data_IF_284443717819
#
_entry.id   IF_284443717819
#
_cell.length_a   1.000
_cell.length_b   1.000
_cell.length_c   1.000
_cell.angle_alpha   90.00
_cell.angle_beta   90.00
_cell.angle_gamma   90.00
#
_symmetry.space_group_name_H-M   'P 1'
#
loop_
_entity.id
_entity.type
_entity.pdbx_description
1 polymer ?
#
# COMPACT_ATOMS: atom_id res chain seq x y z
N UNK A 1 -17.94 -8.21 2.84
CA UNK A 1 -17.35 -9.31 2.19
C UNK A 1 -17.23 -9.16 0.64
N UNK A 2 -16.05 -9.43 -0.04
CA UNK A 2 -15.88 -8.98 -0.95
C UNK A 2 -17.07 -9.53 -2.04
N UNK A 3 -17.35 -9.30 -3.11
CA UNK A 3 -18.22 -8.93 -4.39
C UNK A 3 -17.35 -9.62 -5.67
N UNK A 4 -16.09 -8.55 -5.41
CA UNK A 4 -14.95 -9.02 -6.54
C UNK A 4 -14.57 -10.53 -6.94
N UNK A 5 -13.97 -10.66 -7.92
CA UNK A 5 -13.35 -11.70 -8.28
C UNK A 5 -12.17 -11.41 -8.22
N UNK A 6 -11.20 -12.74 -8.19
CA UNK A 6 -9.71 -12.62 -7.90
C UNK A 6 -9.04 -11.92 -9.05
N UNK A 7 -9.71 -11.85 -10.06
CA UNK A 7 -8.93 -11.04 -11.37
C UNK A 7 -9.41 -9.92 -11.35
N UNK A 8 -10.55 -9.43 -10.62
CA UNK A 8 -11.39 -8.03 -10.65
C UNK A 8 -10.19 -7.01 -9.55
N UNK A 9 -10.28 -8.24 -8.03
CA UNK A 9 -8.72 -7.63 -7.20
C UNK A 9 -7.53 -7.22 -8.25
N UNK A 10 -7.01 -8.01 -9.01
CA UNK A 10 -5.73 -8.00 -9.33
C UNK A 10 -6.08 -6.94 -10.50
N UNK A 11 -6.81 -6.46 -10.99
CA UNK A 11 -6.71 -5.30 -12.41
C UNK A 11 -6.43 -4.50 -11.51
N UNK A 12 -7.41 -3.85 -10.28
CA UNK A 12 -7.30 -2.58 -9.28
C UNK A 12 -5.83 -2.71 -8.71
N UNK A 13 -5.50 -3.34 -8.35
CA UNK A 13 -4.05 -3.63 -7.45
C UNK A 13 -2.24 -3.47 -8.37
N UNK A 14 -2.72 -3.45 -9.22
CA UNK A 14 -1.82 -3.60 -10.53
C UNK A 14 -1.66 -2.73 -11.50
N UNK A 15 -0.66 -1.84 -11.64
CA UNK A 15 -0.38 -1.03 -12.87
C UNK A 15 1.20 -1.51 -13.52
N UNK A 16 0.96 -1.09 -15.03
CA UNK A 16 2.31 -1.00 -15.67
C UNK A 16 2.54 0.35 -15.69
N UNK A 17 3.73 1.06 -16.18
CA UNK A 17 3.85 2.92 -16.34
C UNK A 17 5.10 2.35 -17.35
N UNK A 18 6.10 3.09 -18.10
CA UNK A 18 6.73 3.17 -18.55
C UNK A 18 7.68 4.14 -18.00
N UNK A 19 8.37 3.08 -17.42
CA UNK A 19 10.01 4.14 -16.63
C UNK A 19 10.59 2.56 -15.94
N UNK A 20 11.79 3.19 -16.02
CA UNK A 20 12.90 2.21 -15.18
C UNK A 20 12.07 1.80 -14.24
N UNK A 21 12.61 0.31 -13.68
CA UNK A 21 12.38 0.01 -12.18
C UNK A 21 12.94 0.61 -10.93
N UNK A 22 13.83 1.36 -11.04
CA UNK A 22 14.25 2.32 -9.99
C UNK A 22 13.61 3.65 -9.98
N UNK A 23 13.10 4.13 -11.21
CA UNK A 23 12.29 5.11 -11.14
C UNK A 23 10.82 5.05 -10.34
N UNK A 24 10.35 3.84 -10.55
CA UNK A 24 9.15 3.32 -10.04
C UNK A 24 9.31 3.14 -8.79
N UNK A 25 10.12 2.53 -8.09
CA UNK A 25 10.62 2.42 -6.96
C UNK A 25 10.97 3.71 -6.31
N UNK A 26 11.09 4.52 -6.24
CA UNK A 26 11.70 5.53 -5.89
C UNK A 26 10.17 6.75 -5.76
N UNK A 27 9.77 6.25 -6.97
CA UNK A 27 8.19 6.94 -6.54
C UNK A 27 7.06 6.49 -5.80
N UNK A 28 7.41 5.24 -5.65
CA UNK A 28 6.72 4.48 -4.53
C UNK A 28 6.95 4.85 -2.81
N UNK A 29 8.36 4.72 -2.59
CA UNK A 29 8.44 4.93 -1.58
C UNK A 29 8.45 6.17 -0.86
N UNK A 30 8.36 7.62 -1.95
CA UNK A 30 7.57 8.86 -1.86
C UNK A 30 6.10 9.01 -1.37
N UNK A 31 5.22 7.75 -2.40
CA UNK A 31 4.69 8.12 -2.13
C UNK A 31 4.10 7.64 -0.58
N UNK A 32 4.45 6.50 -0.47
CA UNK A 32 4.06 5.83 0.89
C UNK A 32 4.13 7.50 2.05
N UNK A 33 5.60 8.03 1.81
CA UNK A 33 5.69 8.82 3.03
C UNK A 33 5.14 9.71 2.92
N UNK A 34 4.59 10.16 1.62
CA UNK A 34 3.58 11.41 1.63
C UNK A 34 2.06 10.96 2.27
N UNK A 35 1.61 9.61 2.05
CA UNK A 35 -0.02 9.26 2.28
C UNK A 35 0.58 9.30 4.12
N UNK A 36 1.62 9.71 5.04
CA UNK A 36 1.96 9.44 6.07
C UNK A 36 2.35 8.10 6.88
N UNK A 37 3.19 6.92 5.83
CA UNK A 37 3.12 5.80 6.22
C UNK A 37 4.61 5.74 6.47
N UNK A 38 5.24 4.71 7.03
CA UNK A 38 6.22 5.11 7.82
C UNK A 38 6.74 3.11 7.04
N UNK A 39 7.51 3.69 6.07
CA UNK A 39 8.63 2.47 5.65
C UNK A 39 9.12 1.63 6.32
N UNK A 40 9.09 0.32 6.40
CA UNK A 40 9.72 -0.34 7.71
C UNK A 40 10.29 -1.39 6.79
N UNK A 41 10.31 -1.38 5.40
CA UNK A 41 11.28 -2.34 4.83
C UNK A 41 11.39 -2.29 2.85
N UNK A 42 12.44 -1.72 2.36
CA UNK A 42 12.05 -1.62 1.11
C UNK A 42 13.88 -1.97 0.74
N UNK A 43 13.50 -2.82 -0.55
CA UNK A 43 14.78 -3.63 -1.53
C UNK A 43 14.30 -3.70 -2.61
N UNK A 44 15.40 -2.58 -3.42
CA UNK A 44 15.01 -2.37 -4.52
C UNK A 44 15.62 -3.71 -5.65
N UNK A 45 16.21 -4.56 -5.49
CA UNK A 45 16.77 -5.78 -6.07
C UNK A 45 15.62 -6.91 -6.28
N UNK A 46 14.84 -7.09 -4.85
CA UNK A 46 13.93 -7.49 -5.24
C UNK A 46 12.42 -7.05 -5.52
N UNK A 47 12.40 -5.77 -5.04
CA UNK A 47 11.27 -5.12 -5.60
C UNK A 47 10.22 -4.85 -4.55
N UNK A 48 10.43 -5.21 -3.83
CA UNK A 48 9.48 -5.14 -2.30
C UNK A 48 9.97 -4.11 -1.20
N UNK A 49 8.73 -3.60 -1.60
CA UNK A 49 8.46 -2.31 -0.08
C UNK A 49 7.38 -2.48 0.54
N UNK A 50 7.78 -2.49 1.87
CA UNK A 50 6.74 -2.64 3.35
C UNK A 50 6.48 -1.58 4.30
N UNK A 51 5.10 -0.80 4.38
CA UNK A 51 4.66 -0.05 5.23
C UNK A 51 3.77 0.35 6.07
N UNK A 52 3.36 1.02 7.28
CA UNK A 52 2.48 0.90 7.73
C UNK A 52 2.27 2.21 7.99
N UNK A 53 0.97 2.42 8.24
CA UNK A 53 -0.26 3.77 8.42
C UNK A 53 0.68 3.75 10.25
N UNK A 54 0.42 5.22 10.62
CA UNK A 54 0.33 5.26 12.04
C UNK A 54 -0.93 5.11 12.61
N UNK A 55 -0.70 3.92 14.11
CA UNK A 55 -1.90 3.47 15.02
C UNK A 55 -3.00 4.27 15.29
N UNK A 56 -4.48 4.51 14.93
CA UNK A 56 -5.48 5.52 15.48
C UNK A 56 -5.93 4.43 16.48
N UNK A 57 -6.10 4.65 17.88
CA UNK A 57 -6.72 4.70 18.99
C UNK A 57 -7.66 4.96 19.30
N UNK A 58 -9.13 4.51 19.50
CA UNK A 58 -10.36 4.83 19.84
C UNK A 58 -10.42 4.22 21.31
N UNK A 59 -11.37 4.61 22.12
CA UNK A 59 -12.23 3.90 23.04
C UNK A 59 -13.13 3.88 22.84
N UNK A 60 -13.67 2.30 23.69
CA UNK A 60 -15.44 2.09 23.15
C UNK A 60 -15.45 1.45 24.52
N UNK A 61 -16.87 1.52 24.79
CA UNK A 61 -17.27 1.07 26.04
C UNK A 61 -16.84 -0.36 26.51
N UNK A 62 -16.15 -0.04 27.55
CA UNK A 62 -15.49 -1.32 28.13
C UNK A 62 -14.45 -1.83 27.65
N UNK A 63 -13.71 -0.96 26.74
CA UNK A 63 -12.47 -1.68 26.34
C UNK A 63 -11.72 -0.55 24.88
N UNK A 64 -10.86 -1.16 24.24
CA UNK A 64 -10.45 0.24 23.11
C UNK A 64 -10.30 -0.54 21.59
N UNK A 65 -10.43 0.30 20.96
CA UNK A 65 -9.47 -0.35 19.29
C UNK A 65 -8.09 0.40 19.00
N UNK A 66 -7.67 -0.33 18.24
CA UNK A 66 -6.32 0.14 17.48
C UNK A 66 -5.90 -0.15 15.79
N UNK A 67 -6.41 0.75 15.21
CA UNK A 67 -6.61 0.35 13.74
C UNK A 67 -5.13 1.30 12.98
N UNK A 68 -4.54 0.69 12.23
CA UNK A 68 -3.76 0.64 11.25
C UNK A 68 -3.84 0.07 9.86
N UNK A 69 -3.13 0.29 8.88
CA UNK A 69 -3.22 -0.29 7.53
C UNK A 69 -1.53 -0.32 7.59
N UNK A 70 -1.31 -1.41 6.55
CA UNK A 70 -0.11 -1.84 6.01
C UNK A 70 -0.13 -2.19 4.83
N UNK A 71 0.76 -1.50 4.21
CA UNK A 71 1.28 -1.26 2.51
C UNK A 71 2.42 -2.02 2.37
N UNK A 72 1.84 -2.83 1.11
CA UNK A 72 3.32 -3.49 0.22
C UNK A 72 2.78 -3.44 -0.97
N UNK A 73 4.29 -3.16 -1.47
CA UNK A 73 4.32 -3.13 -3.39
C UNK A 73 5.44 -4.10 -3.77
N UNK A 74 4.98 -4.79 -4.81
CA UNK A 74 5.98 -5.28 -5.39
C UNK A 74 6.51 -4.66 -6.81
N UNK A 75 7.78 -4.07 -6.83
CA UNK A 75 7.45 -3.42 -8.30
C UNK A 75 8.67 -4.41 -9.27
N UNK A 76 8.17 -4.51 -10.09
CA UNK A 76 8.63 -5.75 -11.16
C UNK A 76 9.03 -4.73 -12.46
N UNK A 77 10.11 -4.92 -13.44
CA UNK A 77 10.45 -5.13 -14.35
C UNK A 77 10.01 -5.80 -15.56
N UNK A 78 9.00 -5.80 -16.19
CA UNK A 78 8.74 -6.64 -17.15
C UNK A 78 9.42 -6.64 -18.60
N UNK A 79 10.39 -5.73 -18.70
CA UNK A 79 10.90 -5.13 -19.99
C UNK A 79 11.54 -4.28 -19.91
N UNK A 80 12.61 -3.66 -20.47
CA UNK A 80 13.22 -2.40 -20.08
C UNK A 80 12.03 -1.03 -21.11
N UNK A 81 12.50 -0.53 -19.55
CA UNK A 81 11.27 0.83 -19.98
C UNK A 81 9.95 0.54 -19.35
N UNK A 82 9.36 -0.83 -19.22
CA UNK A 82 8.07 -1.24 -18.80
C UNK A 82 8.30 -1.64 -17.29
N UNK A 83 7.76 -1.09 -16.10
CA UNK A 83 7.83 -1.23 -14.98
C UNK A 83 6.36 -1.54 -13.67
N UNK A 84 5.78 -2.60 -13.70
CA UNK A 84 4.75 -3.00 -13.28
C UNK A 84 4.71 -2.94 -11.75
N UNK A 85 3.61 -2.39 -11.14
CA UNK A 85 3.40 -1.85 -10.03
C UNK A 85 2.48 -2.49 -9.12
N UNK A 86 2.47 -3.40 -8.24
CA UNK A 86 1.37 -3.86 -7.27
C UNK A 86 1.19 -3.36 -5.98
N UNK A 87 0.06 -3.16 -5.36
CA UNK A 87 -0.01 -2.64 -4.50
C UNK A 87 -1.04 -3.36 -3.53
N UNK A 88 -0.93 -3.52 -2.25
CA UNK A 88 -1.79 -4.38 -1.64
C UNK A 88 -1.87 -3.49 -0.30
N UNK A 89 -2.85 -3.36 0.12
CA UNK A 89 -3.74 -2.18 1.67
C UNK A 89 -4.21 -3.38 1.92
N UNK A 90 -3.76 -3.17 3.68
CA UNK A 90 -5.02 -4.47 4.26
C UNK A 90 -4.88 -3.60 6.17
N UNK A 91 -5.79 -3.26 6.06
CA UNK A 91 -6.51 -2.60 7.38
C UNK A 91 -6.09 -3.86 8.60
N UNK A 92 -5.89 -3.39 9.37
CA UNK A 92 -5.70 -4.39 10.07
C UNK A 92 -6.23 -3.47 12.01
N UNK A 93 -6.94 -4.39 12.84
CA UNK A 93 -8.05 -3.78 13.49
C UNK A 93 -7.69 -4.59 14.94
N UNK A 94 -7.40 -3.99 16.13
CA UNK A 94 -7.45 -4.73 17.26
C UNK A 94 -8.38 -3.98 18.16
N UNK A 95 -9.13 -4.75 18.65
CA UNK A 95 -10.23 -4.63 20.09
C UNK A 95 -9.84 -5.10 21.19
N UNK A 96 -9.66 -4.74 22.00
CA UNK A 96 -9.28 -4.96 24.02
C UNK A 96 -11.04 -4.80 24.07
N UNK A 97 -11.79 -5.93 24.77
CA UNK A 97 -12.04 -5.90 25.72
C UNK A 97 -11.65 -5.41 27.61
N UNK A 98 -12.44 -4.99 28.17
CA UNK A 98 -12.27 -4.57 29.67
C UNK A 98 -12.02 -5.38 30.73
N UNK A 99 -11.62 -6.87 30.16
CA UNK A 99 -11.59 -8.13 30.62
C UNK A 99 -10.02 -8.62 30.64
N UNK A 100 -9.49 -8.21 29.34
CA UNK A 100 -8.27 -8.56 28.79
C UNK A 100 -8.25 -9.13 27.51
N UNK A 101 -9.49 -9.43 27.40
CA UNK A 101 -9.34 -10.41 25.70
C UNK A 101 -9.30 -9.21 24.79
N UNK A 102 -8.48 -10.13 23.82
CA UNK A 102 -8.45 -9.12 22.22
C UNK A 102 -8.60 -10.25 21.42
N UNK A 103 -8.71 -8.84 20.41
CA UNK A 103 -9.40 -9.59 18.71
C UNK A 103 -8.30 -9.17 18.04
N UNK A 104 -7.86 -9.49 17.01
CA UNK A 104 -7.18 -8.65 16.02
C UNK A 104 -7.75 -9.59 14.70
N UNK A 105 -8.17 -8.69 13.82
CA UNK A 105 -8.68 -8.65 12.20
C UNK A 105 -8.00 -8.12 11.68
N UNK A 106 -7.54 -8.85 10.42
CA UNK A 106 -7.24 -8.49 9.07
C UNK A 106 -8.10 -8.21 8.06
N UNK A 107 -8.40 -7.18 7.39
CA UNK A 107 -9.46 -6.92 6.16
C UNK A 107 -8.25 -6.21 5.07
N UNK A 108 -8.72 -7.05 3.98
CA UNK A 108 -7.87 -6.41 2.56
C UNK A 108 -8.31 -5.20 1.98
N UNK A 109 -7.93 -4.11 1.98
CA UNK A 109 -8.60 -3.22 1.26
C UNK A 109 -8.95 -3.41 -0.35
N UNK A 110 -10.18 -3.45 -0.90
CA UNK A 110 -10.48 -3.52 -2.24
C UNK A 110 -11.22 -2.31 -2.95
N UNK A 111 -11.23 -1.17 -2.04
CA UNK A 111 -11.22 -0.02 -2.88
C UNK A 111 -10.92 0.31 -4.31
N UNK A 112 -11.22 0.34 -5.15
CA UNK A 112 -10.31 0.89 -6.53
C UNK A 112 -10.22 2.44 -5.82
N UNK A 113 -10.56 3.02 -5.50
CA UNK A 113 -10.46 4.69 -5.71
C UNK A 113 -9.34 5.05 -4.80
N UNK A 114 -9.09 3.71 -3.87
CA UNK A 114 -7.61 4.27 -2.68
C UNK A 114 -6.45 3.52 -4.11
N UNK A 115 -7.02 2.42 -4.07
CA UNK A 115 -5.75 2.13 -5.41
C UNK A 115 -5.34 3.23 -6.62
N UNK A 116 -6.82 3.60 -6.90
CA UNK A 116 -6.20 4.38 -8.13
C UNK A 116 -5.67 5.97 -7.77
N UNK A 117 -6.18 6.55 -6.54
CA UNK A 117 -5.48 7.76 -5.78
C UNK A 117 -3.96 7.39 -5.67
N UNK A 118 -3.54 5.81 -5.30
CA UNK A 118 -1.82 6.09 -4.98
C UNK A 118 -1.50 5.51 -6.48
N UNK A 119 -1.92 5.33 -7.25
CA UNK A 119 -1.20 5.21 -8.87
C UNK A 119 -0.94 6.53 -9.35
N UNK A 120 -2.01 7.39 -9.43
CA UNK A 120 -2.20 8.77 -10.02
C UNK A 120 -0.88 9.66 -9.21
N UNK A 121 -0.62 9.57 -7.86
CA UNK A 121 0.53 9.98 -7.16
C UNK A 121 1.83 9.45 -7.37
N UNK A 122 1.97 8.00 -7.91
CA UNK A 122 2.89 7.35 -7.99
C UNK A 122 2.99 7.56 -9.63
N UNK A 123 2.17 8.05 -10.88
CA UNK A 123 2.31 8.41 -12.02
C UNK A 123 3.65 9.76 -12.00
N UNK A 124 2.65 10.79 -11.40
CA UNK A 124 3.04 11.92 -11.24
C UNK A 124 4.69 11.97 -10.74
N UNK A 125 4.84 11.44 -9.51
CA UNK A 125 6.30 11.00 -8.93
C UNK A 125 7.38 10.41 -10.28
N UNK A 126 7.01 9.28 -10.92
CA UNK A 126 7.41 9.12 -12.25
C UNK A 126 7.80 9.92 -12.79
N UNK A 127 6.75 10.85 -13.47
CA UNK A 127 7.07 11.74 -14.16
C UNK A 127 8.06 12.67 -13.73
N UNK A 128 7.92 13.76 -12.85
CA UNK A 128 8.85 14.71 -11.70
C UNK A 128 10.64 14.04 -12.00
N UNK A 129 10.79 13.05 -11.87
CA UNK A 129 12.01 12.27 -11.74
C UNK A 129 12.09 12.43 -13.15
N UNK A 130 11.80 11.61 -14.24
CA UNK A 130 11.92 11.03 -15.39
C UNK A 130 12.46 12.26 -16.15
N UNK A 131 11.57 14.12 -15.67
CA UNK A 131 12.28 15.30 -15.92
C UNK A 131 13.32 15.71 -15.67
N UNK A 132 13.91 15.05 -14.53
CA UNK A 132 15.57 15.25 -14.14
C UNK A 132 16.46 14.53 -14.23
N UNK A 133 16.33 13.27 -15.37
CA UNK A 133 17.11 12.60 -15.89
C UNK A 133 17.91 13.45 -16.95
#
# INVERSE_FOLDING_TARGET
KSTKTSLEIQAIQAKVFDTKKKVAFASVLSVFQDLGYIIKTSDLNTGFITAKSPTQSGRTFGGYTMIDTNATAFIEELRPGKTKVRLNFVKSEERSSGYGAKQKQDTPIEDPTIYNNAFVKIQEGIFIRSASE
#
